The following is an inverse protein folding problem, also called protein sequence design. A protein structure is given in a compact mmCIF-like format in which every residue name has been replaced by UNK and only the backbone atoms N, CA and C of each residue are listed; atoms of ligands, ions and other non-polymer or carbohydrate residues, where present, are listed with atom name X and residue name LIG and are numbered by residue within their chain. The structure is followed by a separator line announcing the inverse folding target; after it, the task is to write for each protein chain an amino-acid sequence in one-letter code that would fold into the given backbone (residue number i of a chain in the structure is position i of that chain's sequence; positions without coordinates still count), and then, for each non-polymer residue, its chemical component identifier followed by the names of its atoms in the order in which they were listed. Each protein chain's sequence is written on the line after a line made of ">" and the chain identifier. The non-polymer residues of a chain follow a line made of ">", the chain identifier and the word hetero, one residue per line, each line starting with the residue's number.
data_IF_026411454408
#
_entry.id   IF_026411454408
#
_cell.length_a   1.000
_cell.length_b   1.000
_cell.length_c   1.000
_cell.angle_alpha   90.00
_cell.angle_beta   90.00
_cell.angle_gamma   90.00
#
_symmetry.space_group_name_H-M   'P 1'
#
loop_
_entity.id
_entity.type
_entity.pdbx_description
1 polymer ?
#
# COMPACT_ATOMS: atom_id res chain seq x y z
N UNK A 1 -10.72 -12.17 8.46
CA UNK A 1 -11.99 -11.91 8.13
C UNK A 1 -12.63 -11.09 8.61
N UNK A 2 -14.06 -10.27 8.16
CA UNK A 2 -14.53 -9.31 8.14
C UNK A 2 -15.66 -9.76 9.17
N UNK A 3 -15.77 -9.62 10.35
CA UNK A 3 -17.03 -10.02 11.18
C UNK A 3 -18.22 -9.94 10.93
N UNK A 4 -18.36 -8.92 10.44
CA UNK A 4 -19.93 -8.00 9.60
C UNK A 4 -19.29 -7.02 8.46
N UNK A 5 -20.21 -7.39 7.50
CA UNK A 5 -20.39 -6.56 6.65
C UNK A 5 -21.75 -5.76 6.91
N UNK A 6 -21.45 -4.20 6.25
CA UNK A 6 -22.20 -3.43 6.55
C UNK A 6 -22.72 -3.26 5.20
N UNK A 7 -23.87 -2.85 4.72
CA UNK A 7 -24.47 -1.94 3.26
C UNK A 7 -23.61 -1.38 2.55
N UNK A 8 -23.72 -1.61 1.50
CA UNK A 8 -22.33 -0.80 0.52
C UNK A 8 -23.06 0.68 0.29
N UNK A 9 -21.83 1.58 0.21
CA UNK A 9 -22.13 2.58 0.18
C UNK A 9 -23.23 2.96 -1.88
N UNK A 10 -23.97 4.12 -1.88
CA UNK A 10 -24.55 4.35 -3.07
C UNK A 10 -23.06 4.52 -4.17
N UNK A 11 -22.70 4.14 -5.11
CA UNK A 11 -21.83 4.39 -6.11
C UNK A 11 -21.99 5.37 -6.58
N UNK A 12 -20.79 6.12 -6.69
CA UNK A 12 -20.82 7.73 -7.58
C UNK A 12 -19.81 7.44 -8.26
N UNK A 13 -20.04 7.73 -9.75
CA UNK A 13 -18.74 7.30 -10.76
C UNK A 13 -18.05 7.88 -10.62
N UNK A 14 -17.11 9.15 -9.70
CA UNK A 14 -16.00 9.63 -9.19
C UNK A 14 -15.29 9.02 -7.85
N UNK A 15 -16.21 7.87 -7.34
CA UNK A 15 -15.48 7.44 -6.11
C UNK A 15 -14.83 6.31 -5.73
N UNK A 16 -14.14 5.59 -5.00
CA UNK A 16 -13.79 4.72 -4.96
C UNK A 16 -14.29 3.63 -4.40
N UNK A 17 -14.54 2.42 -5.20
CA UNK A 17 -15.69 1.04 -4.32
C UNK A 17 -15.00 0.56 -2.70
N UNK A 18 -15.96 0.68 -1.96
CA UNK A 18 -15.38 0.70 -0.70
C UNK A 18 -16.17 -0.63 -0.08
N UNK A 19 -15.38 -1.57 0.21
CA UNK A 19 -16.36 -2.42 1.23
C UNK A 19 -16.52 -1.75 2.68
N UNK A 20 -17.57 -1.72 3.18
CA UNK A 20 -17.76 -1.61 4.90
C UNK A 20 -17.92 -2.51 5.73
N UNK A 21 -17.72 -2.70 7.32
CA UNK A 21 -17.72 -3.78 7.75
C UNK A 21 -16.99 -3.45 8.78
N UNK A 22 -17.27 -4.52 10.14
CA UNK A 22 -16.50 -4.05 11.63
C UNK A 22 -15.46 -6.00 11.69
N UNK A 23 -14.36 -5.07 12.53
CA UNK A 23 -13.81 -6.32 13.30
C UNK A 23 -13.34 -6.18 14.53
N UNK A 24 -13.52 -6.88 15.12
CA UNK A 24 -13.26 -7.04 16.74
C UNK A 24 -14.08 -5.57 17.37
N UNK A 25 -14.86 -4.90 17.12
CA UNK A 25 -15.49 -3.92 17.15
C UNK A 25 -15.18 -2.35 16.85
N UNK A 26 -13.93 -2.44 15.85
CA UNK A 26 -14.08 -1.34 15.38
C UNK A 26 -14.85 -1.40 13.76
N UNK A 27 -14.88 -0.23 13.16
CA UNK A 27 -15.63 0.03 11.78
C UNK A 27 -14.23 -0.14 11.25
N UNK A 28 -14.51 -0.75 9.74
CA UNK A 28 -13.31 -0.93 9.00
C UNK A 28 -13.65 -0.50 7.47
N UNK A 29 -13.47 0.52 6.90
CA UNK A 29 -13.34 0.33 5.20
C UNK A 29 -12.52 -0.22 4.73
N UNK A 30 -12.60 -0.68 3.57
CA UNK A 30 -11.48 -1.19 2.84
C UNK A 30 -11.68 -0.98 1.32
N UNK A 31 -11.01 -0.24 0.63
CA UNK A 31 -10.59 0.09 -0.75
C UNK A 31 -9.54 -1.08 -1.68
N UNK A 32 -10.30 -0.97 -2.43
CA UNK A 32 -9.41 -1.65 -3.43
C UNK A 32 -9.38 -1.14 -4.67
N UNK A 33 -7.43 -0.95 -5.12
CA UNK A 33 -7.07 0.05 -5.96
C UNK A 33 -7.22 -0.45 -7.74
N UNK A 34 -7.80 0.56 -8.87
CA UNK A 34 -8.60 -0.43 -10.11
C UNK A 34 -6.70 -0.80 -10.35
N UNK A 35 -5.77 -0.16 -10.27
CA UNK A 35 -4.36 0.04 -11.16
C UNK A 35 -3.06 0.14 -9.53
N UNK A 36 -2.46 -0.97 -10.00
CA UNK A 36 -1.18 -1.46 -9.06
C UNK A 36 -0.23 0.36 -9.82
N UNK A 37 0.37 0.69 -8.86
CA UNK A 37 1.21 1.75 -8.31
C UNK A 37 1.62 2.80 -7.19
N UNK A 38 2.41 3.36 -6.66
CA UNK A 38 2.49 4.50 -6.13
C UNK A 38 1.29 5.77 -6.05
N UNK A 39 0.90 5.97 -7.52
CA UNK A 39 0.01 6.94 -7.63
C UNK A 39 -1.22 7.10 -7.42
N UNK A 40 -1.71 5.45 -8.01
CA UNK A 40 -2.88 5.09 -8.07
C UNK A 40 -2.92 5.02 -6.33
N UNK A 41 -2.16 4.41 -5.59
CA UNK A 41 -2.65 3.83 -3.86
C UNK A 41 -2.67 5.64 -3.30
N UNK A 42 -2.21 6.55 -3.27
CA UNK A 42 -2.21 7.94 -3.02
C UNK A 42 -3.68 8.64 -3.08
N UNK A 43 -3.76 7.99 -4.63
CA UNK A 43 -5.60 8.55 -4.97
C UNK A 43 -6.29 8.14 -4.04
N UNK A 44 -6.06 6.68 -4.45
CA UNK A 44 -7.18 6.08 -3.52
C UNK A 44 -7.66 6.16 -2.08
N UNK A 45 -6.04 6.27 -1.36
CA UNK A 45 -5.97 6.65 0.26
C UNK A 45 -6.54 8.09 0.26
N UNK A 46 -6.25 9.10 -0.68
CA UNK A 46 -6.50 10.53 -0.12
C UNK A 46 -7.55 10.48 -0.26
N UNK A 47 -8.85 9.91 -1.32
CA UNK A 47 -10.01 10.24 -1.17
C UNK A 47 -10.95 9.44 -0.20
N UNK A 48 -10.44 8.07 0.04
CA UNK A 48 -10.24 7.87 1.08
C UNK A 48 -10.59 8.11 2.79
N UNK A 49 -9.67 9.12 2.78
CA UNK A 49 -9.27 9.84 3.80
C UNK A 49 -10.16 10.88 4.03
N UNK A 50 -10.64 11.21 2.64
CA UNK A 50 -12.22 12.78 2.55
C UNK A 50 -13.46 11.90 2.88
N UNK A 51 -13.58 11.06 2.67
CA UNK A 51 -14.84 10.78 2.46
C UNK A 51 -15.23 9.92 4.04
N UNK A 52 -14.05 9.83 4.67
CA UNK A 52 -14.24 8.92 5.90
C UNK A 52 -13.16 9.69 7.12
N UNK A 53 -13.79 10.70 7.21
CA UNK A 53 -13.06 11.61 8.31
C UNK A 53 -12.61 11.18 9.73
N UNK A 54 -13.68 10.16 10.29
CA UNK A 54 -13.22 9.41 11.57
C UNK A 54 -12.47 7.82 11.18
N UNK A 55 -11.36 7.91 9.76
CA UNK A 55 -10.48 7.06 9.73
C UNK A 55 -9.25 7.46 11.27
N UNK A 56 -8.83 6.62 11.83
CA UNK A 56 -7.53 7.24 12.87
C UNK A 56 -6.31 6.31 12.55
N UNK A 57 -6.16 5.79 11.79
CA UNK A 57 -4.88 4.55 11.04
C UNK A 57 -5.45 4.17 9.86
N UNK A 58 -4.27 3.83 8.89
CA UNK A 58 -4.84 2.88 7.69
C UNK A 58 -3.55 1.51 7.66
N UNK A 59 -3.91 0.52 7.09
CA UNK A 59 -3.53 -0.46 6.77
C UNK A 59 -3.17 -0.70 5.17
N UNK A 60 -1.89 -0.24 4.56
CA UNK A 60 -1.31 -0.82 3.24
C UNK A 60 -0.44 -2.10 3.14
N UNK A 61 -1.40 -2.90 1.98
CA UNK A 61 -1.72 -4.21 1.70
C UNK A 61 -1.00 -4.59 0.98
N UNK A 62 -0.33 -5.15 0.30
CA UNK A 62 0.08 -5.55 -0.83
C UNK A 62 1.00 -6.96 -1.21
N UNK A 63 1.27 -7.63 -2.37
CA UNK A 63 2.26 -8.32 -2.67
C UNK A 63 3.84 -7.77 -2.95
N UNK A 64 5.06 -7.78 -2.64
CA UNK A 64 5.82 -7.72 -3.22
C UNK A 64 6.70 -8.76 -3.22
N UNK A 65 8.14 -9.16 -4.28
CA UNK A 65 9.33 -9.96 -4.17
C UNK A 65 10.34 -9.75 -3.04
N UNK A 66 10.82 -10.67 -2.53
CA UNK A 66 12.08 -10.34 -1.49
C UNK A 66 13.04 -11.03 -2.69
N UNK A 67 14.28 -10.32 -1.85
CA UNK A 67 15.63 -9.91 -2.16
C UNK A 67 16.11 -11.36 -0.76
N UNK A 68 16.46 -12.64 -0.50
CA UNK A 68 17.40 -13.07 0.18
C UNK A 68 18.71 -12.53 0.38
N UNK A 69 19.13 -12.42 1.79
CA UNK A 69 20.41 -11.81 1.87
C UNK A 69 21.61 -13.17 1.37
N UNK A 70 22.71 -12.25 1.19
CA UNK A 70 23.78 -13.22 1.07
C UNK A 70 24.49 -14.07 2.62
N UNK A 71 24.46 -15.71 2.53
CA UNK A 71 24.88 -16.14 3.47
C UNK A 71 24.00 -16.52 5.13
N UNK A 72 22.86 -16.30 4.54
CA UNK A 72 21.69 -16.87 5.74
C UNK A 72 21.50 -16.02 6.88
N UNK A 73 21.90 -14.99 6.63
CA UNK A 73 21.80 -14.00 7.96
C UNK A 73 19.81 -13.29 7.39
N UNK A 74 19.26 -13.10 6.11
CA UNK A 74 17.79 -13.38 5.93
C UNK A 74 17.15 -13.80 5.19
N UNK A 75 16.96 -14.84 6.39
CA UNK A 75 16.15 -16.42 5.55
C UNK A 75 14.64 -15.62 4.92
N UNK A 76 14.29 -15.12 3.95
CA UNK A 76 13.23 -14.54 3.33
C UNK A 76 12.39 -15.64 2.41
N UNK A 77 11.54 -16.54 2.97
CA UNK A 77 10.84 -17.26 2.21
C UNK A 77 9.26 -16.94 1.53
N UNK A 78 8.78 -17.61 0.62
CA UNK A 78 7.33 -17.21 -0.12
C UNK A 78 6.30 -17.25 1.22
N UNK A 79 5.42 -16.58 1.61
CA UNK A 79 4.59 -17.04 2.46
C UNK A 79 4.96 -15.92 3.77
N UNK A 80 5.92 -15.35 3.72
CA UNK A 80 6.61 -14.61 4.62
C UNK A 80 5.48 -13.52 4.55
N UNK A 81 5.40 -12.49 5.59
CA UNK A 81 4.51 -11.55 5.73
C UNK A 81 5.93 -10.42 6.34
N UNK A 82 6.07 -9.20 5.36
CA UNK A 82 6.72 -8.32 6.08
C UNK A 82 5.83 -7.14 6.56
N UNK A 83 6.72 -6.09 7.33
CA UNK A 83 5.92 -5.35 8.31
C UNK A 83 6.92 -4.31 8.19
N UNK A 84 6.46 -2.84 7.49
CA UNK A 84 7.61 -1.87 7.44
C UNK A 84 7.65 -1.31 8.72
N UNK A 85 9.30 -1.10 8.99
CA UNK A 85 10.08 -1.15 10.70
C UNK A 85 10.19 0.82 10.12
N UNK A 86 9.41 1.47 10.76
CA UNK A 86 10.29 3.38 10.68
C UNK A 86 11.18 3.52 11.58
N UNK A 87 12.62 4.23 11.83
CA UNK A 87 12.91 4.44 12.02
C UNK A 87 13.23 6.24 12.14
N UNK A 88 13.72 6.95 13.12
CA UNK A 88 13.83 8.14 13.08
C UNK A 88 14.07 8.91 11.92
N UNK A 89 14.52 8.72 10.85
CA UNK A 89 14.86 9.41 9.75
C UNK A 89 13.88 8.32 8.28
N UNK A 90 13.70 7.60 8.71
CA UNK A 90 12.79 6.31 7.15
C UNK A 90 11.32 6.16 7.38
N UNK A 91 10.24 6.33 7.08
CA UNK A 91 8.87 5.86 7.07
C UNK A 91 8.91 4.09 7.33
N UNK A 92 9.91 3.52 7.15
CA UNK A 92 9.77 2.36 6.91
C UNK A 92 9.51 1.11 5.94
N UNK A 93 9.60 2.44 4.66
CA UNK A 93 9.48 1.88 3.27
C UNK A 93 10.39 2.88 2.44
N UNK A 94 11.85 2.88 2.35
CA UNK A 94 12.13 3.53 0.53
C UNK A 94 11.71 3.06 -0.55
N UNK A 95 11.45 4.17 -1.37
CA UNK A 95 11.29 3.86 -2.78
C UNK A 95 12.54 4.04 -3.47
N UNK A 96 12.81 2.66 -4.81
CA UNK A 96 14.38 2.87 -5.51
C UNK A 96 13.44 2.82 -6.50
N UNK A 97 13.64 3.99 -6.82
CA UNK A 97 13.02 4.27 -8.67
C UNK A 97 14.87 4.27 -9.40
N UNK A 98 14.76 2.44 -10.20
CA UNK A 98 15.83 2.63 -11.03
C UNK A 98 15.75 3.81 -12.50
N UNK A 99 16.63 4.63 -12.10
CA UNK A 99 16.38 5.59 -13.41
C UNK A 99 16.85 4.77 -15.01
N UNK A 100 15.95 5.49 -15.82
CA UNK A 100 16.13 4.60 -17.16
C UNK A 100 17.11 4.70 -17.49
N UNK A 101 17.68 3.03 -17.98
CA UNK A 101 18.49 2.75 -18.98
C UNK A 101 18.24 3.21 -20.62
N UNK A 102 19.05 4.17 -20.52
CA UNK A 102 19.11 5.25 -21.68
C UNK A 102 19.92 3.68 -22.91
N UNK A 103 19.79 4.15 -24.15
CA UNK A 103 20.47 2.93 -25.20
C UNK A 103 21.74 2.83 -24.85
N UNK A 104 22.72 3.73 -24.48
CA UNK A 104 24.31 3.93 -24.38
C UNK A 104 24.68 3.44 -23.30
N UNK A 105 23.76 2.66 -22.01
CA UNK A 105 24.30 2.09 -20.93
C UNK A 105 23.87 3.35 -19.88
N UNK A 106 23.97 4.46 -20.36
CA UNK A 106 23.91 5.86 -19.17
C UNK A 106 22.65 5.70 -18.34
N UNK A 107 22.46 5.60 -17.03
CA UNK A 107 21.71 5.60 -15.99
C UNK A 107 21.53 6.80 -15.69
N UNK A 108 20.58 7.58 -15.92
CA UNK A 108 20.02 9.04 -15.50
C UNK A 108 19.31 8.91 -14.46
N UNK A 109 19.89 9.21 -13.17
CA UNK A 109 18.66 9.38 -11.72
C UNK A 109 17.51 10.26 -12.25
N UNK A 110 16.72 9.74 -11.66
CA UNK A 110 15.51 11.16 -11.84
C UNK A 110 15.65 11.06 -10.38
N UNK A 111 16.44 12.74 -9.73
CA UNK A 111 16.45 13.42 -8.68
C UNK A 111 15.17 13.55 -8.23
N UNK A 112 14.65 13.22 -7.32
CA UNK A 112 13.57 13.93 -6.42
C UNK A 112 13.87 15.05 -5.56
#
# INVERSE_FOLDING_TARGET
>A
MLKEIHEPLPARRDQNAYTLGKISGHNVVVAVMPEIGNNAAATVVTQLLNDFPSIRFGILVGIRGGVPGDEGEDDIRLGDMVVSQPTATFGGVVQYDLGKRLVDGVLRGQDS
#
